data_IF_444387056173
#
_entry.id   IF_444387056173
#
_cell.length_a   1.000
_cell.length_b   1.000
_cell.length_c   1.000
_cell.angle_alpha   90.00
_cell.angle_beta   90.00
_cell.angle_gamma   90.00
#
_symmetry.space_group_name_H-M   'P 1'
#
loop_
_entity.id
_entity.type
_entity.pdbx_description
1 polymer ?
#
# COMPACT_ATOMS: atom_id res chain seq x y z
N UNK A 1 -2.55 -15.75 3.34
CA UNK A 1 -3.25 -14.59 2.18
C UNK A 1 -2.29 -14.44 0.83
N UNK A 2 -2.65 -14.20 -0.12
CA UNK A 2 -2.56 -14.26 -1.36
C UNK A 2 -1.89 -13.17 -1.76
N UNK A 3 -2.45 -11.81 -0.98
CA UNK A 3 -2.21 -10.18 -1.38
C UNK A 3 -0.90 -10.35 -0.46
N UNK A 4 -0.70 -10.47 0.58
CA UNK A 4 0.45 -10.50 1.68
C UNK A 4 1.62 -11.21 0.76
N UNK A 5 1.09 -12.39 0.35
CA UNK A 5 2.72 -13.41 -0.31
C UNK A 5 2.93 -12.41 -1.44
N UNK A 6 2.04 -11.62 -2.63
CA UNK A 6 2.39 -11.04 -3.81
C UNK A 6 3.63 -9.80 -2.97
N UNK A 7 2.87 -9.52 -2.40
CA UNK A 7 3.81 -7.67 -1.33
C UNK A 7 5.07 -8.44 -1.15
N UNK A 8 5.02 -9.48 -0.09
CA UNK A 8 6.36 -9.91 -0.10
C UNK A 8 7.04 -10.16 -1.28
N UNK A 9 6.32 -10.55 -2.30
CA UNK A 9 7.50 -10.80 -3.43
C UNK A 9 8.28 -9.47 -4.24
N UNK A 10 7.62 -8.28 -3.90
CA UNK A 10 7.67 -7.16 -4.22
C UNK A 10 8.65 -6.21 -3.21
N UNK A 11 8.30 -6.11 -2.21
CA UNK A 11 9.28 -5.50 -1.04
C UNK A 11 10.32 -6.23 -0.49
N UNK A 12 10.91 -6.01 -1.50
CA UNK A 12 12.65 -6.19 -0.77
C UNK A 12 13.58 -5.63 -0.13
N UNK A 13 13.30 -3.63 -0.68
CA UNK A 13 13.88 -3.28 0.61
C UNK A 13 13.17 -2.39 1.54
N UNK A 14 13.62 -2.80 2.80
CA UNK A 14 12.50 -2.09 3.46
C UNK A 14 11.09 -3.07 4.00
N UNK A 15 10.06 -2.41 4.52
CA UNK A 15 9.08 -3.13 4.69
C UNK A 15 8.07 -2.18 5.17
N UNK A 16 6.89 -2.97 5.84
CA UNK A 16 5.71 -2.79 6.82
C UNK A 16 4.79 -3.41 7.16
N UNK A 17 4.04 -3.34 7.90
CA UNK A 17 2.53 -4.36 8.47
C UNK A 17 1.14 -3.92 7.64
N UNK A 18 0.89 -5.07 7.34
CA UNK A 18 -0.10 -4.83 6.73
C UNK A 18 -1.20 -5.76 7.37
N UNK A 19 -2.58 -4.96 7.94
CA UNK A 19 -3.63 -5.64 8.44
C UNK A 19 -4.41 -5.65 7.48
N UNK A 20 -5.41 -7.15 7.67
CA UNK A 20 -6.46 -7.33 6.21
C UNK A 20 -8.05 -7.28 7.32
N UNK A 21 -8.81 -6.95 6.38
CA UNK A 21 -9.91 -6.63 6.80
C UNK A 21 -10.54 -7.70 8.22
N UNK A 22 -9.83 -8.49 8.50
CA UNK A 22 -10.18 -9.55 9.56
C UNK A 22 -9.31 -9.28 11.22
N UNK A 23 -8.34 -7.89 10.60
CA UNK A 23 -7.83 -7.87 11.96
C UNK A 23 -6.19 -8.52 11.91
N UNK A 24 -6.06 -9.36 10.94
CA UNK A 24 -5.09 -10.48 11.11
C UNK A 24 -3.59 -9.16 10.75
N UNK A 25 -2.14 -9.40 11.27
CA UNK A 25 -1.48 -8.40 10.87
C UNK A 25 -0.46 -9.38 10.00
N UNK A 26 0.52 -8.61 8.92
CA UNK A 26 1.05 -9.67 8.30
C UNK A 26 2.68 -8.30 8.09
N UNK A 27 3.66 -9.08 8.40
CA UNK A 27 4.93 -8.21 8.17
C UNK A 27 5.29 -8.43 6.63
N UNK A 28 5.11 -7.32 6.17
CA UNK A 28 5.53 -7.46 4.86
C UNK A 28 6.93 -6.99 4.09
N UNK A 29 8.06 -7.48 3.60
CA UNK A 29 9.08 -7.09 3.31
C UNK A 29 10.02 -7.28 4.86
N UNK A 30 11.03 -6.59 5.01
CA UNK A 30 11.83 -6.51 6.17
C UNK A 30 11.66 -5.14 7.14
N UNK A 31 10.81 -4.24 7.70
CA UNK A 31 10.70 -3.62 8.13
C UNK A 31 12.06 -3.10 9.10
N UNK A 32 12.45 -1.74 8.68
CA UNK A 32 13.36 -1.63 9.80
C UNK A 32 13.36 -0.42 10.75
N UNK A 33 12.05 0.31 10.85
CA UNK A 33 11.65 1.16 11.73
C UNK A 33 11.32 0.22 13.14
N UNK A 34 11.29 1.09 14.03
CA UNK A 34 10.61 0.44 15.46
C UNK A 34 9.38 0.69 15.46
N UNK A 35 8.32 1.68 15.00
CA UNK A 35 7.41 1.82 14.44
C UNK A 35 6.97 2.02 12.66
N UNK A 36 6.96 0.64 12.58
CA UNK A 36 6.66 0.44 11.00
C UNK A 36 5.72 0.94 10.85
N UNK A 37 5.42 1.48 9.58
CA UNK A 37 3.96 1.75 8.63
C UNK A 37 3.02 0.94 8.85
N UNK A 38 1.72 1.42 8.99
CA UNK A 38 0.85 0.04 9.20
C UNK A 38 -0.50 0.47 8.06
N UNK A 39 -0.45 -0.52 7.48
CA UNK A 39 -1.65 -0.13 6.57
C UNK A 39 -2.74 -1.13 6.59
N UNK A 40 -3.84 -0.45 6.90
CA UNK A 40 -5.16 -1.44 6.74
C UNK A 40 -6.14 -1.40 6.08
N UNK A 41 -6.51 -2.27 5.70
CA UNK A 41 -7.46 -2.43 4.83
C UNK A 41 -8.66 -2.92 5.09
N UNK A 42 -10.17 -2.40 5.33
CA UNK A 42 -11.04 -2.49 6.04
C UNK A 42 -12.24 -2.96 4.85
N UNK A 43 -12.21 -3.30 3.70
CA UNK A 43 -13.01 -3.96 2.93
C UNK A 43 -12.11 -5.43 2.54
N UNK A 44 -12.57 -6.57 2.80
CA UNK A 44 -12.41 -8.06 2.42
C UNK A 44 -12.40 -7.96 0.69
N UNK A 45 -13.05 -7.07 0.08
CA UNK A 45 -13.31 -7.25 -1.30
C UNK A 45 -11.66 -6.45 -1.73
N UNK A 46 -11.27 -5.47 -1.56
CA UNK A 46 -10.33 -4.73 -1.71
C UNK A 46 -8.78 -5.47 -1.59
N UNK A 47 -8.66 -6.96 -0.68
CA UNK A 47 -8.08 -7.78 -1.01
C UNK A 47 -7.79 -8.05 -2.32
N UNK A 48 -8.35 -8.91 -3.41
CA UNK A 48 -8.13 -9.20 -4.58
C UNK A 48 -8.34 -8.03 -5.04
N UNK A 49 -9.08 -6.67 -5.19
CA UNK A 49 -8.75 -6.26 -6.30
C UNK A 49 -7.64 -5.11 -6.26
N UNK A 50 -6.28 -5.39 -4.72
CA UNK A 50 -5.25 -5.06 -4.94
C UNK A 50 -4.33 -5.77 -5.68
N UNK A 51 -4.61 -6.95 -5.14
CA UNK A 51 -4.04 -8.05 -5.62
C UNK A 51 -4.20 -7.86 -7.61
N UNK A 52 -5.06 -8.07 -8.39
CA UNK A 52 -5.01 -7.85 -9.70
C UNK A 52 -5.01 -6.86 -10.41
N UNK A 53 -4.92 -5.31 -9.78
CA UNK A 53 -5.07 -4.07 -10.22
C UNK A 53 -4.26 -3.39 -8.97
N UNK A 54 -3.23 -3.59 -8.73
CA UNK A 54 -2.73 -2.26 -6.86
C UNK A 54 -3.07 -1.08 -7.18
N UNK A 55 -2.73 -0.34 -8.75
CA UNK A 55 -2.29 0.58 -9.29
C UNK A 55 -3.81 1.45 -9.05
N UNK A 56 -4.71 0.90 -9.88
CA UNK A 56 -6.37 1.21 -10.01
C UNK A 56 -7.14 1.36 -8.41
N UNK A 57 -6.52 0.37 -7.65
CA UNK A 57 -7.88 0.02 -6.50
C UNK A 57 -7.04 0.72 -5.29
N UNK A 58 -6.07 0.91 -5.08
CA UNK A 58 -5.01 1.67 -4.37
C UNK A 58 -5.51 3.25 -4.10
N UNK A 59 -5.64 3.89 -5.33
CA UNK A 59 -5.66 5.14 -5.07
C UNK A 59 -7.49 5.44 -4.75
N UNK A 60 -7.93 5.12 -5.32
CA UNK A 60 -9.90 4.88 -4.71
C UNK A 60 -10.26 4.43 -3.60
N UNK A 61 -9.63 3.03 -3.16
CA UNK A 61 -9.66 2.82 -1.88
C UNK A 61 -8.99 3.73 -0.63
N UNK A 62 -8.09 4.40 -0.69
CA UNK A 62 -7.52 4.89 0.17
C UNK A 62 -8.31 6.83 -0.06
N UNK A 63 -9.01 6.76 -0.59
CA UNK A 63 -10.01 8.07 -1.42
C UNK A 63 -11.16 8.11 -0.70
N UNK A 64 -11.90 6.77 -0.42
CA UNK A 64 -13.39 6.33 -0.16
C UNK A 64 -13.04 5.73 1.16
N UNK A 65 -11.56 6.24 1.86
CA UNK A 65 -11.61 5.41 3.23
C UNK A 65 -11.56 4.01 3.33
N UNK A 66 -11.17 2.85 2.67
CA UNK A 66 -10.87 1.56 3.12
C UNK A 66 -9.95 1.07 3.31
N UNK A 67 -9.06 2.05 3.51
CA UNK A 67 -7.40 2.15 3.45
C UNK A 67 -7.15 2.96 3.98
N UNK A 68 -6.83 2.72 5.40
CA UNK A 68 -6.09 3.50 6.44
C UNK A 68 -4.54 3.62 6.44
N UNK A 69 -3.82 4.51 6.70
CA UNK A 69 -2.46 4.03 6.95
C UNK A 69 -1.87 4.75 8.30
N UNK A 70 -1.20 4.17 8.98
CA UNK A 70 -0.64 4.79 10.67
C UNK A 70 0.91 4.37 10.77
N UNK A 71 1.44 5.41 11.51
CA UNK A 71 2.94 5.63 12.30
C UNK A 71 3.64 5.97 10.67
N UNK A 72 2.87 6.78 9.71
CA UNK A 72 3.22 7.71 8.53
C UNK A 72 2.19 7.76 7.89
N UNK A 73 2.05 9.09 6.66
CA UNK A 73 1.77 9.68 6.12
C UNK A 73 1.32 8.58 4.61
N UNK A 74 0.28 8.62 4.08
CA UNK A 74 0.46 8.54 2.18
C UNK A 74 2.14 8.51 1.60
N UNK A 75 2.62 9.50 2.07
CA UNK A 75 3.48 10.12 1.15
C UNK A 75 4.69 9.20 1.73
N UNK A 76 4.73 8.61 2.95
CA UNK A 76 5.51 7.88 3.87
C UNK A 76 5.24 6.34 2.95
N UNK A 77 4.49 5.98 2.70
CA UNK A 77 4.13 4.65 2.17
C UNK A 77 4.27 4.49 0.57
N UNK A 78 3.88 5.52 -0.08
CA UNK A 78 4.26 5.70 -2.00
C UNK A 78 5.68 5.99 -2.08
N UNK A 79 6.38 6.27 -0.98
CA UNK A 79 8.12 6.34 -1.14
C UNK A 79 8.89 4.99 -0.88
N UNK A 80 7.86 4.76 0.27
CA UNK A 80 8.49 2.96 0.34
C UNK A 80 8.31 1.90 -0.61
N UNK A 81 7.10 2.08 -1.52
CA UNK A 81 6.74 1.86 -2.54
C UNK A 81 7.79 1.86 -3.71
N UNK A 82 7.64 2.91 -3.79
CA UNK A 82 9.04 3.67 -5.25
C UNK A 82 9.79 2.79 -4.92
N UNK A 83 10.65 2.40 -3.58
CA UNK A 83 11.93 2.07 -3.59
C UNK A 83 11.93 0.42 -4.15
N UNK A 84 10.66 -0.01 -3.72
CA UNK A 84 10.19 -1.70 -4.42
C UNK A 84 10.16 -1.96 -5.81
N UNK A 85 9.07 -1.01 -6.30
CA UNK A 85 8.62 -1.26 -7.41
C UNK A 85 9.80 -1.00 -8.85
N UNK A 86 10.62 -0.77 -8.67
CA UNK A 86 11.50 -0.41 -9.98
C UNK A 86 10.90 0.71 -10.87
N UNK A 87 11.72 1.49 -12.05
CA UNK A 87 11.59 2.54 -12.51
C UNK A 87 10.50 2.24 -13.31
N UNK A 88 10.30 1.24 -14.15
CA UNK A 88 9.05 0.80 -14.84
C UNK A 88 7.30 1.57 -14.47
N UNK A 89 7.53 1.53 -13.19
CA UNK A 89 6.25 1.81 -12.51
C UNK A 89 6.12 3.59 -12.07
N UNK A 90 7.10 4.48 -12.39
CA UNK A 90 7.33 5.09 -12.30
C UNK A 90 6.02 6.05 -12.90
N UNK A 91 5.66 6.05 -13.89
CA UNK A 91 4.46 6.69 -14.61
C UNK A 91 3.40 6.34 -13.54
N UNK A 92 3.13 4.91 -13.30
CA UNK A 92 1.86 4.54 -12.66
C UNK A 92 1.88 5.53 -10.92
N UNK A 93 3.00 5.83 -10.56
CA UNK A 93 3.14 6.17 -9.30
C UNK A 93 3.11 7.61 -9.38
N UNK A 94 3.40 8.31 -10.61
CA UNK A 94 2.85 9.76 -10.97
C UNK A 94 1.93 9.78 -11.15
N UNK A 95 0.95 9.11 -11.76
CA UNK A 95 -0.59 9.01 -11.70
C UNK A 95 -1.23 9.53 -10.66
N UNK A 96 -0.78 8.22 -9.97
CA UNK A 96 -1.58 8.10 -8.21
C UNK A 96 -1.33 9.16 -7.54
N UNK A 97 -0.48 9.51 -7.56
CA UNK A 97 0.27 10.33 -6.71
C UNK A 97 -0.81 12.15 -6.79
N UNK A 98 -0.64 12.53 -8.50
CA UNK A 98 -1.63 13.29 -9.22
C UNK A 98 -3.60 13.31 -8.95
N UNK A 99 -3.73 11.99 -8.93
CA UNK A 99 -4.87 11.49 -8.77
C UNK A 99 -5.24 12.03 -7.03
N UNK A 100 -4.48 11.75 -6.51
CA UNK A 100 -5.54 11.62 -4.79
C UNK A 100 -4.58 13.16 -4.80
N UNK A 101 -4.08 13.79 -4.86
CA UNK A 101 -3.54 15.09 -4.84
C UNK A 101 -5.53 16.08 -5.04
N UNK A 102 -5.60 15.39 -6.42
CA UNK A 102 -6.62 15.79 -7.07
C UNK A 102 -8.07 15.98 -6.18
N UNK A 103 -8.18 14.96 -5.46
CA UNK A 103 -9.03 15.00 -4.00
C UNK A 103 -8.64 15.38 -2.99
N UNK A 104 -7.83 16.13 -2.90
CA UNK A 104 -7.83 17.15 -1.78
C UNK A 104 -8.37 18.42 -1.78
N UNK A 105 -8.94 18.63 -3.11
CA UNK A 105 -9.75 19.83 -3.02
C UNK A 105 -10.89 20.61 -2.53
#
# INVERSE_FOLDING_TARGET
MQLARFLNSVFKKDGFILVDANSKSYIIGNPKKENPIKLKILNKKLHYKLLFHPDLYFGEAYTDGEIKIENGSLTDFLDLALMNFGRGDLNFFSYLINRLRGSYR
#
